data_IF_889813613090
#
_entry.id   IF_889813613090
#
_cell.length_a   1.000
_cell.length_b   1.000
_cell.length_c   1.000
_cell.angle_alpha   90.00
_cell.angle_beta   90.00
_cell.angle_gamma   90.00
#
_symmetry.space_group_name_H-M   'P 1'
#
loop_
_entity.id
_entity.type
_entity.pdbx_description
1 polymer ?
#
# COMPACT_ATOMS: atom_id res chain seq x y z
N UNK A 1 12.90 -0.06 -9.32
CA UNK A 1 13.17 -1.11 -10.03
C UNK A 1 11.88 -1.53 -9.96
N UNK A 2 11.09 -2.54 -9.43
CA UNK A 2 10.11 -3.43 -9.49
C UNK A 2 8.53 -2.01 -10.16
N UNK A 3 8.48 -0.99 -10.01
CA UNK A 3 7.38 -0.56 -10.59
C UNK A 3 6.12 -0.61 -9.30
N UNK A 4 6.31 -1.06 -8.30
CA UNK A 4 5.46 -1.47 -7.44
C UNK A 4 6.29 -1.43 -5.70
N UNK A 5 5.11 -1.55 -5.03
CA UNK A 5 5.69 -1.33 -3.31
C UNK A 5 4.76 -2.21 -2.76
N UNK A 6 4.42 -4.01 -3.16
CA UNK A 6 3.81 -4.57 -2.43
C UNK A 6 4.49 -5.68 -1.21
N UNK A 7 3.63 -6.49 -0.66
CA UNK A 7 4.26 -7.33 0.36
C UNK A 7 5.36 -8.00 -0.23
N UNK A 8 5.72 -8.95 -1.71
CA UNK A 8 6.69 -9.70 -2.24
C UNK A 8 8.03 -8.59 -2.19
N UNK A 9 7.66 -7.16 -2.67
CA UNK A 9 8.86 -6.19 -2.82
C UNK A 9 9.36 -5.98 -1.92
N UNK A 10 9.07 -6.35 -0.70
CA UNK A 10 8.91 -6.31 0.85
C UNK A 10 9.90 -7.68 1.44
N UNK A 11 9.58 -8.56 0.76
CA UNK A 11 10.50 -10.11 1.45
C UNK A 11 11.72 -10.20 0.82
N UNK A 12 12.03 -11.02 2.35
CA UNK A 12 13.86 -11.11 2.29
C UNK A 12 14.45 -10.96 1.22
N UNK A 13 13.85 -11.58 0.11
CA UNK A 13 15.00 -12.06 -1.28
C UNK A 13 14.82 -11.17 -1.97
N UNK A 14 13.58 -10.19 -1.94
CA UNK A 14 13.47 -9.15 -2.54
C UNK A 14 14.32 -7.87 -1.94
N UNK A 15 14.96 -7.92 -0.78
CA UNK A 15 15.22 -6.89 0.13
C UNK A 15 16.80 -7.35 -0.24
N UNK A 16 17.39 -8.34 -0.88
CA UNK A 16 18.44 -8.53 -0.99
C UNK A 16 19.07 -8.55 -2.62
N UNK A 17 18.22 -8.09 -3.12
CA UNK A 17 18.35 -7.70 -4.77
C UNK A 17 19.33 -6.59 -5.01
N UNK A 18 20.56 -6.71 -5.16
CA UNK A 18 21.66 -5.82 -5.65
C UNK A 18 20.69 -4.62 -6.35
N UNK A 19 19.76 -4.61 -7.55
CA UNK A 19 19.31 -3.30 -7.85
C UNK A 19 18.61 -2.76 -6.90
N UNK A 20 17.61 -3.12 -5.90
CA UNK A 20 17.75 -2.38 -4.71
C UNK A 20 18.63 -2.06 -4.24
N UNK A 21 19.25 -2.45 -3.41
CA UNK A 21 20.35 -1.76 -2.75
C UNK A 21 20.79 -0.78 -3.51
N UNK A 22 21.43 -0.91 -4.90
CA UNK A 22 21.70 0.69 -6.02
C UNK A 22 21.18 1.68 -5.48
N UNK A 23 19.86 0.75 -6.27
CA UNK A 23 18.76 2.17 -5.83
C UNK A 23 18.67 2.85 -4.68
N UNK A 24 18.52 2.21 -3.79
CA UNK A 24 18.24 2.41 -2.13
C UNK A 24 19.56 4.03 -2.18
N UNK A 25 20.46 3.76 -2.30
CA UNK A 25 21.77 4.26 -2.28
C UNK A 25 21.64 5.43 -3.21
N UNK A 26 20.83 5.74 -3.84
CA UNK A 26 19.98 7.31 -4.52
C UNK A 26 19.50 7.89 -3.67
N UNK A 27 18.63 7.40 -2.54
CA UNK A 27 17.79 8.22 -1.54
C UNK A 27 18.68 8.92 -0.62
N UNK A 28 17.86 9.53 -0.94
CA UNK A 28 18.63 10.54 0.47
C UNK A 28 17.07 11.20 0.90
N UNK A 29 17.11 11.38 2.44
CA UNK A 29 15.96 11.42 3.16
C UNK A 29 16.62 12.77 4.01
N UNK A 30 15.29 13.84 3.73
CA UNK A 30 15.59 15.14 4.29
C UNK A 30 14.51 15.70 5.06
N UNK A 31 15.02 15.95 6.51
CA UNK A 31 13.74 16.72 7.37
C UNK A 31 13.14 17.86 6.02
N UNK A 32 11.62 18.20 6.30
CA UNK A 32 11.08 19.10 5.53
C UNK A 32 10.12 19.78 6.44
N UNK A 33 10.11 20.80 7.23
CA UNK A 33 9.73 21.57 8.15
C UNK A 33 7.98 21.61 8.23
N UNK A 34 7.74 21.26 6.99
CA UNK A 34 6.17 21.64 7.02
C UNK A 34 5.29 20.55 6.93
N UNK A 35 6.23 19.56 6.39
CA UNK A 35 5.59 17.99 6.64
C UNK A 35 5.55 17.63 9.11
N UNK A 36 7.04 17.95 8.91
CA UNK A 36 7.42 17.71 10.18
C UNK A 36 6.47 18.33 11.21
N UNK A 37 6.39 20.00 11.04
CA UNK A 37 4.98 20.46 11.85
C UNK A 37 3.71 20.04 11.67
N UNK A 38 2.97 19.47 10.58
CA UNK A 38 1.87 19.16 10.49
C UNK A 38 1.82 17.53 11.20
N UNK A 39 2.72 16.70 11.52
CA UNK A 39 2.67 15.54 12.07
C UNK A 39 2.25 15.77 13.96
N UNK A 40 1.79 14.97 14.59
CA UNK A 40 0.80 13.52 13.98
C UNK A 40 -0.45 13.98 13.65
N UNK A 41 -1.14 15.23 13.63
CA UNK A 41 -2.38 15.57 12.68
C UNK A 41 -2.72 14.98 11.63
N UNK A 42 -1.72 14.92 10.58
CA UNK A 42 -1.62 14.87 9.06
C UNK A 42 -0.25 14.29 8.86
N UNK A 43 -0.46 13.02 7.86
CA UNK A 43 0.69 11.97 7.38
C UNK A 43 1.00 12.94 6.17
N UNK A 44 1.53 13.70 5.95
CA UNK A 44 2.02 13.97 4.74
C UNK A 44 3.25 13.57 3.63
N UNK A 45 3.33 13.42 2.33
CA UNK A 45 4.63 12.65 2.19
C UNK A 45 4.86 13.64 0.97
N UNK A 46 6.02 13.89 0.95
CA UNK A 46 7.08 14.33 -0.34
C UNK A 46 8.22 13.81 -0.91
N UNK A 47 8.23 13.68 -2.19
CA UNK A 47 9.47 13.26 -2.83
C UNK A 47 9.72 13.76 -3.88
N UNK A 48 11.14 14.25 -3.72
CA UNK A 48 11.65 14.98 -5.17
C UNK A 48 12.34 13.79 -5.93
N UNK A 49 12.42 14.07 -7.33
CA UNK A 49 13.52 12.71 -8.06
C UNK A 49 14.40 13.60 -9.17
N UNK A 50 15.47 13.81 -9.23
CA UNK A 50 16.14 14.24 -10.03
C UNK A 50 16.92 13.39 -11.29
N UNK A 51 16.14 13.51 -12.45
CA UNK A 51 16.36 12.70 -13.48
C UNK A 51 18.10 12.72 -14.21
N UNK A 52 18.36 11.90 -14.29
CA UNK A 52 19.43 11.86 -15.68
C UNK A 52 19.61 13.32 -16.44
N UNK A 53 18.34 13.66 -17.17
CA UNK A 53 18.51 14.18 -18.20
C UNK A 53 18.28 15.77 -17.85
N UNK A 54 18.68 15.78 -15.94
CA UNK A 54 18.66 16.87 -15.23
C UNK A 54 17.04 17.33 -14.78
N UNK A 55 15.99 16.46 -15.17
CA UNK A 55 14.68 17.49 -14.89
C UNK A 55 14.64 16.91 -13.33
N UNK A 56 13.79 17.48 -12.88
CA UNK A 56 13.14 17.52 -11.07
C UNK A 56 11.73 17.47 -11.04
N UNK A 57 11.80 16.14 -11.35
CA UNK A 57 10.01 15.25 -10.47
C UNK A 57 9.71 15.96 -8.85
N UNK A 58 8.65 16.21 -8.92
CA UNK A 58 7.82 16.17 -7.95
C UNK A 58 6.69 15.65 -7.43
N UNK A 59 6.34 14.92 -6.09
CA UNK A 59 4.93 14.26 -6.20
C UNK A 59 4.81 14.48 -4.40
N UNK A 60 3.55 15.11 -4.23
CA UNK A 60 3.15 15.70 -2.98
C UNK A 60 1.84 14.52 -2.45
N UNK A 61 1.84 14.16 -1.60
CA UNK A 61 0.65 13.67 -0.80
C UNK A 61 0.03 14.14 0.51
N UNK A 62 -1.22 14.78 0.78
CA UNK A 62 -1.75 15.09 1.96
C UNK A 62 -1.85 14.37 2.75
N UNK A 63 -2.51 12.60 2.60
CA UNK A 63 -2.91 11.92 3.58
C UNK A 63 -2.46 10.69 2.83
N UNK A 64 -1.66 9.58 3.42
CA UNK A 64 -1.84 8.40 2.94
C UNK A 64 -3.40 7.80 2.39
N UNK A 65 -2.95 6.72 1.65
CA UNK A 65 -3.82 6.27 1.01
C UNK A 65 -4.43 5.05 2.22
N UNK A 66 -5.63 5.49 2.60
CA UNK A 66 -6.40 4.47 3.71
C UNK A 66 -7.04 5.21 5.40
N UNK A 67 -6.39 6.82 4.84
CA UNK A 67 -6.40 7.68 5.79
C UNK A 67 -8.26 7.99 5.34
N UNK A 68 -8.72 8.76 6.81
CA UNK A 68 -10.06 9.38 6.21
C UNK A 68 -10.67 10.44 5.59
N UNK A 69 -9.05 11.24 5.19
CA UNK A 69 -9.27 12.10 3.97
C UNK A 69 -8.97 11.36 2.73
N UNK A 70 -8.84 10.46 2.72
CA UNK A 70 -7.87 9.36 1.12
C UNK A 70 -8.43 8.16 1.49
N UNK A 71 -9.75 7.71 1.69
CA UNK A 71 -10.13 6.60 1.56
C UNK A 71 -10.17 5.67 0.68
N UNK A 72 -10.09 4.37 1.08
CA UNK A 72 -10.02 3.13 -0.02
C UNK A 72 -11.20 3.09 -0.09
N UNK A 73 -11.95 2.71 -2.07
CA UNK A 73 -13.17 2.26 -2.21
C UNK A 73 -13.38 0.54 -1.75
N UNK A 74 -14.27 -0.03 -2.16
CA UNK A 74 -14.85 -1.36 -2.10
C UNK A 74 -14.11 -1.99 -2.64
N UNK A 75 -13.64 -1.79 -4.21
CA UNK A 75 -13.42 -2.24 -5.10
C UNK A 75 -11.16 -2.74 -4.49
N UNK A 76 -10.97 -1.26 -4.01
CA UNK A 76 -9.62 -1.32 -3.63
C UNK A 76 -9.49 -1.99 -2.41
N UNK A 77 -10.44 -2.44 -1.55
CA UNK A 77 -10.65 -3.26 -0.15
C UNK A 77 -10.45 -4.17 -0.80
N UNK A 78 -11.13 -5.30 -1.39
CA UNK A 78 -11.31 -6.37 -2.22
C UNK A 78 -10.29 -6.83 -3.08
N UNK A 79 -9.20 -5.94 -4.08
CA UNK A 79 -8.24 -6.38 -4.38
C UNK A 79 -7.15 -6.63 -3.36
N UNK A 80 -7.05 -5.67 -2.21
CA UNK A 80 -6.24 -6.12 -1.46
C UNK A 80 -6.58 -7.25 -0.60
N UNK A 81 -7.27 -7.50 -0.41
CA UNK A 81 -7.53 -8.63 0.62
C UNK A 81 -7.30 -9.95 -0.47
N UNK A 82 -7.94 -9.88 -1.72
CA UNK A 82 -7.28 -10.82 -2.97
C UNK A 82 -5.43 -11.23 -2.80
N UNK A 83 -5.02 -9.84 -2.91
CA UNK A 83 -3.15 -10.00 -2.82
C UNK A 83 -3.04 -10.74 -1.88
N UNK A 84 -3.71 -10.08 -0.47
CA UNK A 84 -3.07 -10.47 0.90
C UNK A 84 -3.07 -11.96 0.49
N UNK A 85 -4.47 -12.88 0.18
CA UNK A 85 -4.62 -14.58 -0.21
C UNK A 85 -3.57 -14.71 -0.83
N UNK A 86 -3.28 -14.51 -1.89
CA UNK A 86 -2.29 -14.53 -3.33
C UNK A 86 -0.77 -14.81 -2.06
N UNK A 87 -0.53 -13.64 -1.73
CA UNK A 87 0.88 -13.32 -1.04
C UNK A 87 1.05 -14.87 0.20
N UNK A 88 -0.27 -15.29 0.77
CA UNK A 88 -0.30 -16.04 2.12
C UNK A 88 -0.77 -17.68 1.37
N UNK A 89 0.26 -17.71 0.17
CA UNK A 89 0.25 -18.89 -0.66
C UNK A 89 -1.73 -19.85 -0.60
N UNK A 90 -2.52 -18.78 -0.26
CA UNK A 90 -4.22 -19.55 -0.32
C UNK A 90 -4.57 -19.18 -1.35
N UNK A 91 -5.74 -20.38 -1.71
CA UNK A 91 -6.25 -19.95 -3.04
C UNK A 91 -7.08 -18.50 -2.96
N UNK A 92 -6.48 -18.13 -4.35
CA UNK A 92 -7.78 -16.83 -4.52
C UNK A 92 -8.89 -16.83 -5.15
N UNK A 93 -9.52 -17.80 -5.88
CA UNK A 93 -10.52 -18.44 -6.77
C UNK A 93 -11.89 -18.02 -5.90
N UNK A 94 -12.78 -18.83 -6.45
CA UNK A 94 -14.26 -18.38 -5.83
C UNK A 94 -14.31 -18.66 -4.41
N UNK A 95 -13.62 -19.35 -3.64
CA UNK A 95 -13.22 -18.93 -1.85
C UNK A 95 -13.06 -17.56 -1.39
N UNK A 96 -12.33 -17.01 -2.41
CA UNK A 96 -12.08 -15.35 -1.87
C UNK A 96 -13.46 -14.67 -2.47
N UNK A 97 -13.96 -14.55 -3.46
CA UNK A 97 -15.35 -14.16 -3.65
C UNK A 97 -16.52 -14.32 -2.58
N UNK A 98 -16.86 -15.43 -2.49
CA UNK A 98 -17.74 -16.04 -1.36
C UNK A 98 -17.35 -15.28 0.33
N UNK A 99 -15.71 -15.32 0.62
CA UNK A 99 -16.13 -14.43 1.82
C UNK A 99 -15.77 -13.14 1.61
N UNK A 100 -15.82 -12.32 0.77
CA UNK A 100 -16.08 -11.02 0.22
C UNK A 100 -17.33 -10.71 0.44
N UNK A 101 -18.16 -11.46 -0.58
CA UNK A 101 -19.35 -11.49 -0.37
C UNK A 101 -20.44 -11.13 1.06
N UNK A 102 -19.60 -12.29 1.59
CA UNK A 102 -20.10 -12.84 3.10
C UNK A 102 -19.90 -11.20 4.29
N UNK A 103 -18.80 -10.83 4.42
CA UNK A 103 -17.84 -9.83 4.58
C UNK A 103 -18.72 -8.33 4.62
N UNK A 104 -19.39 -8.62 3.40
CA UNK A 104 -20.38 -7.24 3.32
C UNK A 104 -21.96 -7.01 3.43
N UNK A 105 -21.47 -8.73 3.38
CA UNK A 105 -23.60 -9.03 4.04
C UNK A 105 -23.69 -9.14 5.69
N UNK A 106 -22.40 -8.83 6.54
CA UNK A 106 -22.50 -9.23 7.69
C UNK A 106 -23.55 -8.09 8.54
N UNK A 107 -23.93 -7.22 7.71
CA UNK A 107 -24.41 -6.22 8.44
C UNK A 107 -26.44 -6.15 8.27
N UNK A 108 -26.54 -6.93 7.45
CA UNK A 108 -27.72 -7.47 7.07
C UNK A 108 -27.86 -8.83 7.58
N UNK A 109 -26.74 -9.64 8.11
CA UNK A 109 -26.91 -10.71 9.02
C UNK A 109 -27.83 -10.98 10.07
N UNK A 110 -28.59 -12.05 10.49
CA UNK A 110 -29.48 -12.10 11.30
C UNK A 110 -28.30 -12.56 12.85
N UNK A 111 -27.47 -13.40 11.93
CA UNK A 111 -26.47 -14.15 13.02
C UNK A 111 -25.16 -14.41 12.45
N UNK A 112 -24.32 -14.84 13.20
CA UNK A 112 -22.79 -14.53 12.58
C UNK A 112 -22.14 -16.01 12.33
N UNK A 113 -22.85 -17.29 13.13
CA UNK A 113 -22.50 -18.07 12.70
C UNK A 113 -21.68 -19.44 11.73
N UNK A 114 -22.12 -18.62 10.55
CA UNK A 114 -21.28 -18.85 9.25
C UNK A 114 -20.29 -18.08 8.49
N UNK A 115 -19.71 -17.42 9.98
CA UNK A 115 -18.64 -16.96 9.64
C UNK A 115 -17.34 -17.58 9.23
N UNK A 116 -17.37 -18.65 10.39
CA UNK A 116 -16.06 -19.84 10.16
C UNK A 116 -16.02 -21.07 9.16
#
# INVERSE_FOLDING_TARGET
>A
VHGKAQLTEFAELALQDPAVAAFRDKVQMRLDPEVDIAYPQRWLGRVEVLTRDGRTLFSAIDEPKGDPGNTLSRAELEDKFRRLLAFAGKRSGDEAGVLIERVWGLRDSADLSNLA
#
